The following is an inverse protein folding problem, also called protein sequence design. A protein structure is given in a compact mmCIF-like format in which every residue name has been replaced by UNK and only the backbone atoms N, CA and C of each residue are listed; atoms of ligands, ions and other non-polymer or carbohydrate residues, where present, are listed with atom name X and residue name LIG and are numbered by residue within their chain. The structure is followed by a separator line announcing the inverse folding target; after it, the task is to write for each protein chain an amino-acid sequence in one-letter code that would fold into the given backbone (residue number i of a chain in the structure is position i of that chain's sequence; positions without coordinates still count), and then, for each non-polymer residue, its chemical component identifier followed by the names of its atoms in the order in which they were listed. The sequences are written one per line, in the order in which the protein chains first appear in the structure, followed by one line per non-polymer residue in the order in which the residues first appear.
data_IF_474234100191
#
_entry.id   IF_474234100191
#
_cell.length_a   1.000
_cell.length_b   1.000
_cell.length_c   1.000
_cell.angle_alpha   90.00
_cell.angle_beta   90.00
_cell.angle_gamma   90.00
#
_symmetry.space_group_name_H-M   'P 1'
#
loop_
_entity.id
_entity.type
_entity.pdbx_description
1 polymer ?
#
# COMPACT_ATOMS: atom_id res chain seq x y z
N UNK A 1 0.16 6.71 20.64
CA UNK A 1 -0.83 5.67 20.91
C UNK A 1 -2.33 5.74 20.28
N UNK A 2 -2.76 6.44 20.83
CA UNK A 2 -4.31 7.11 21.01
C UNK A 2 -5.00 7.80 20.04
N UNK A 3 -3.81 9.02 19.22
CA UNK A 3 -4.24 9.20 17.86
C UNK A 3 -4.04 8.40 16.90
N UNK A 4 -3.03 7.41 16.48
CA UNK A 4 -2.95 6.79 15.81
C UNK A 4 -4.00 5.52 15.79
N UNK A 5 -4.55 5.47 16.98
CA UNK A 5 -5.54 4.08 16.94
C UNK A 5 -6.92 4.84 16.76
N UNK A 6 -7.19 6.22 17.05
CA UNK A 6 -8.17 6.96 16.97
C UNK A 6 -8.27 7.43 15.48
N UNK A 7 -7.07 7.88 14.77
CA UNK A 7 -7.24 8.00 13.05
C UNK A 7 -7.32 6.62 12.20
N UNK A 8 -6.46 5.47 12.88
CA UNK A 8 -7.08 4.23 12.11
C UNK A 8 -8.36 4.01 12.20
N UNK A 9 -9.42 3.99 13.60
CA UNK A 9 -10.28 3.77 13.58
C UNK A 9 -11.42 4.23 12.87
N UNK A 10 -11.04 6.03 12.53
CA UNK A 10 -12.19 7.01 11.92
C UNK A 10 -11.33 7.13 10.48
N UNK A 11 -10.71 6.51 10.04
CA UNK A 11 -10.10 6.33 8.39
C UNK A 11 -11.13 5.93 7.81
N UNK A 12 -12.04 5.98 7.69
CA UNK A 12 -13.43 5.69 6.98
C UNK A 12 -14.24 6.83 6.55
N UNK A 13 -14.37 7.25 7.90
CA UNK A 13 -14.98 8.78 7.62
C UNK A 13 -13.77 9.82 7.96
N UNK A 14 -12.64 9.69 7.93
CA UNK A 14 -11.41 10.63 7.25
C UNK A 14 -11.48 10.45 5.70
N UNK A 15 -11.45 9.83 5.01
CA UNK A 15 -11.49 9.34 3.66
C UNK A 15 -12.66 9.82 3.12
N UNK A 16 -13.86 9.95 3.80
CA UNK A 16 -14.62 10.56 3.32
C UNK A 16 -15.02 12.07 3.31
N UNK A 17 -14.66 12.66 4.32
CA UNK A 17 -14.19 14.24 4.40
C UNK A 17 -13.46 14.64 3.94
N UNK A 18 -12.41 14.07 4.04
CA UNK A 18 -11.15 14.37 3.12
C UNK A 18 -10.75 13.12 1.83
N UNK A 19 -10.56 13.51 0.51
CA UNK A 19 -10.65 12.83 -0.05
C UNK A 19 -8.64 12.28 -0.49
N UNK A 20 -8.08 12.99 0.45
CA UNK A 20 -6.36 12.90 0.41
C UNK A 20 -6.42 11.82 1.09
N UNK A 21 -6.99 11.45 1.94
CA UNK A 21 -6.75 10.37 3.04
C UNK A 21 -7.16 8.48 1.60
N UNK A 22 -8.14 8.85 1.48
CA UNK A 22 -9.05 7.91 0.80
C UNK A 22 -7.26 7.29 -0.67
N UNK A 23 -7.22 8.76 -1.23
CA UNK A 23 -5.99 8.75 -2.22
C UNK A 23 -5.18 7.95 -1.83
N UNK A 24 -4.43 8.20 -0.32
CA UNK A 24 -3.28 7.66 0.34
C UNK A 24 -3.50 6.60 0.60
N UNK A 25 -5.26 5.55 0.41
CA UNK A 25 -5.33 4.48 1.43
C UNK A 25 -5.24 3.43 0.03
N UNK A 26 -5.78 4.29 -1.06
CA UNK A 26 -5.18 3.38 -2.38
C UNK A 26 -4.33 3.25 -2.54
N UNK A 27 -3.11 3.90 -2.66
CA UNK A 27 -1.57 4.31 -2.55
C UNK A 27 -0.94 2.76 -1.58
N UNK A 28 -1.32 2.83 -0.54
CA UNK A 28 -1.07 1.94 0.50
C UNK A 28 -1.53 0.25 0.14
N UNK A 29 -2.43 0.23 -0.87
CA UNK A 29 -3.12 -0.72 -1.30
C UNK A 29 -2.03 -1.60 -2.56
N UNK A 30 -2.11 -0.50 -3.29
CA UNK A 30 -1.65 -0.65 -4.66
C UNK A 30 0.53 -0.86 -4.19
N UNK A 31 0.75 -0.30 -2.80
CA UNK A 31 2.26 -0.65 -3.00
C UNK A 31 2.24 -2.50 -2.73
N UNK A 32 1.12 -2.97 -1.26
CA UNK A 32 1.16 -4.04 -1.15
C UNK A 32 0.67 -4.93 -2.47
N UNK A 33 -0.09 -4.87 -3.31
CA UNK A 33 0.09 -5.30 -4.70
C UNK A 33 0.92 -5.54 -5.36
N UNK A 34 2.03 -4.33 -5.40
CA UNK A 34 2.73 -4.87 -6.22
C UNK A 34 4.54 -5.02 -5.43
N UNK A 35 3.90 -5.22 -4.25
CA UNK A 35 5.09 -6.11 -3.44
C UNK A 35 4.89 -7.54 -3.90
N UNK A 36 3.49 -7.74 -3.65
CA UNK A 36 3.30 -9.33 -3.83
C UNK A 36 3.32 -10.17 -4.97
N UNK A 37 3.40 -9.30 -5.97
CA UNK A 37 3.56 -9.80 -7.65
C UNK A 37 5.24 -9.54 -7.99
N UNK A 38 5.67 -8.77 -7.46
CA UNK A 38 7.36 -9.20 -7.50
C UNK A 38 7.92 -10.13 -6.66
N UNK A 39 7.58 -10.51 -5.25
CA UNK A 39 7.89 -11.18 -4.53
C UNK A 39 7.09 -12.94 -4.76
N UNK A 40 6.14 -13.16 -5.32
CA UNK A 40 5.73 -13.77 -5.31
C UNK A 40 5.82 -14.50 -6.77
N UNK A 41 6.57 -13.55 -7.70
CA UNK A 41 6.86 -13.62 -9.48
C UNK A 41 5.66 -13.66 -10.17
N UNK A 42 4.79 -13.47 -9.87
CA UNK A 42 3.27 -13.42 -10.50
C UNK A 42 2.77 -13.70 -12.17
N UNK A 43 3.75 -12.33 -12.06
CA UNK A 43 3.98 -12.14 -13.91
C UNK A 43 4.71 -13.80 -14.56
N UNK A 44 5.51 -14.10 -13.98
CA UNK A 44 6.18 -15.25 -14.73
C UNK A 44 5.10 -16.58 -14.39
N UNK A 45 4.61 -16.76 -13.24
CA UNK A 45 3.34 -17.71 -12.86
C UNK A 45 2.32 -17.57 -13.80
N UNK A 46 1.85 -16.10 -14.78
CA UNK A 46 0.69 -16.21 -15.04
C UNK A 46 1.19 -15.56 -16.54
N UNK A 47 2.66 -16.24 -16.80
CA UNK A 47 3.35 -15.71 -18.73
C UNK A 47 3.23 -14.56 -19.19
N UNK A 48 2.78 -13.50 -18.25
CA UNK A 48 2.30 -12.27 -18.70
C UNK A 48 3.98 -11.11 -18.73
N UNK A 49 3.98 -10.63 -19.59
CA UNK A 49 5.08 -9.77 -19.82
C UNK A 49 4.35 -7.98 -19.70
N UNK A 50 4.72 -6.82 -18.87
CA UNK A 50 4.13 -5.98 -18.51
C UNK A 50 5.25 -4.69 -18.50
N UNK A 51 6.35 -4.82 -19.72
CA UNK A 51 7.35 -3.97 -19.55
C UNK A 51 6.90 -2.38 -19.57
N UNK A 52 5.57 -1.67 -19.79
CA UNK A 52 5.41 -0.37 -19.69
C UNK A 52 5.12 0.02 -18.30
N UNK A 53 4.74 -1.35 -17.72
CA UNK A 53 4.87 -0.53 -16.24
C UNK A 53 5.90 -1.39 -14.93
N UNK A 54 6.40 -2.45 -15.40
CA UNK A 54 7.48 -2.72 -14.71
C UNK A 54 9.12 -2.27 -15.34
N UNK A 55 9.44 -1.66 -16.51
CA UNK A 55 10.53 -0.90 -16.37
C UNK A 55 10.86 0.45 -16.15
N UNK A 56 11.75 0.67 -15.28
CA UNK A 56 12.55 1.75 -14.97
C UNK A 56 12.36 2.59 -15.66
N UNK A 57 12.59 2.43 -16.91
CA UNK A 57 13.10 3.28 -18.46
C UNK A 57 11.76 2.67 -19.39
N UNK A 58 10.74 3.30 -18.40
CA UNK A 58 8.98 3.06 -19.42
C UNK A 58 8.89 4.54 -20.17
N UNK A 59 8.27 4.49 -21.38
CA UNK A 59 8.00 5.85 -21.80
C UNK A 59 7.13 6.25 -21.42
N UNK A 60 6.46 5.50 -20.43
CA UNK A 60 5.29 5.93 -19.50
C UNK A 60 5.61 7.53 -18.37
N UNK A 61 5.23 8.58 -18.81
CA UNK A 61 5.78 9.70 -18.54
C UNK A 61 5.12 9.67 -17.12
N UNK A 62 5.85 9.43 -15.89
CA UNK A 62 5.56 10.16 -14.79
C UNK A 62 4.83 11.91 -14.56
N UNK A 63 4.18 11.78 -14.01
CA UNK A 63 3.84 13.44 -13.28
C UNK A 63 4.52 13.82 -12.89
N UNK A 64 5.51 14.63 -12.55
CA UNK A 64 6.48 14.72 -11.61
C UNK A 64 5.84 16.16 -11.33
N UNK A 65 5.28 15.89 -9.86
CA UNK A 65 4.40 16.90 -9.12
C UNK A 65 6.08 18.18 -8.18
N UNK A 66 5.59 19.49 -8.33
CA UNK A 66 6.52 20.21 -7.53
C UNK A 66 6.43 20.12 -6.05
N UNK A 67 6.77 18.81 -5.25
CA UNK A 67 7.01 18.61 -4.35
C UNK A 67 7.60 19.55 -3.41
N UNK A 68 7.27 20.31 -2.34
CA UNK A 68 7.53 21.38 -1.24
C UNK A 68 9.19 20.73 -1.07
N UNK A 69 10.32 21.31 -0.88
CA UNK A 69 11.71 21.02 -1.04
C UNK A 69 12.12 20.97 0.68
N UNK A 70 11.30 22.12 1.33
CA UNK A 70 11.04 22.84 2.90
C UNK A 70 9.68 23.15 3.26
N UNK A 71 9.27 21.87 4.12
CA UNK A 71 8.30 22.13 5.27
C UNK A 71 8.49 22.34 6.28
N UNK A 72 8.19 23.55 7.07
CA UNK A 72 8.36 23.63 8.60
C UNK A 72 7.75 22.00 9.01
N UNK A 73 8.98 21.52 9.86
CA UNK A 73 9.05 20.51 10.62
C UNK A 73 7.87 20.56 11.83
N UNK A 74 6.78 19.73 11.92
CA UNK A 74 5.79 19.21 12.77
C UNK A 74 6.63 18.47 14.08
N UNK A 75 6.83 19.28 14.71
CA UNK A 75 7.70 18.54 16.05
C UNK A 75 6.67 18.05 17.21
N UNK A 76 6.90 16.81 17.73
CA UNK A 76 5.83 16.43 18.38
C UNK A 76 7.37 16.30 19.56
N UNK A 77 7.07 16.56 20.98
CA UNK A 77 7.81 16.25 22.24
C UNK A 77 7.53 15.44 23.07
N UNK A 78 7.62 14.40 23.42
CA UNK A 78 7.61 13.17 24.42
C UNK A 78 8.54 13.41 25.78
N UNK A 79 8.09 14.02 26.85
CA UNK A 79 8.93 14.02 27.99
C UNK A 79 8.91 12.58 28.88
N UNK A 80 9.86 11.66 29.00
CA UNK A 80 10.10 10.76 29.82
C UNK A 80 10.77 11.05 30.74
N UNK A 81 10.41 10.13 32.09
CA UNK A 81 11.16 10.62 33.48
C UNK A 81 12.47 11.45 33.50
N UNK A 82 13.41 10.63 32.22
CA UNK A 82 14.74 11.31 32.38
C UNK A 82 15.55 11.70 30.84
N UNK A 83 14.10 11.88 29.74
CA UNK A 83 14.60 11.93 28.66
C UNK A 83 13.86 13.03 27.72
N UNK A 84 13.56 13.57 26.73
CA UNK A 84 12.89 14.22 26.29
C UNK A 84 13.37 13.95 24.85
N UNK A 85 12.18 12.39 24.09
CA UNK A 85 12.24 12.35 22.48
C UNK A 85 11.50 13.53 21.62
N UNK A 86 12.05 13.93 20.71
CA UNK A 86 12.04 15.25 19.48
C UNK A 86 11.71 14.09 18.41
N UNK A 87 10.23 14.11 17.89
CA UNK A 87 9.88 13.21 16.93
C UNK A 87 9.55 14.45 15.70
N UNK A 88 10.38 14.89 14.97
CA UNK A 88 10.03 15.17 13.70
C UNK A 88 9.22 14.66 12.73
N UNK A 89 7.66 15.12 12.34
CA UNK A 89 7.19 14.44 11.61
C UNK A 89 6.82 15.35 10.46
N UNK A 90 6.84 14.83 9.23
CA UNK A 90 6.26 15.13 8.00
C UNK A 90 6.35 14.54 6.97
N UNK A 91 6.13 12.92 6.73
CA UNK A 91 6.10 12.17 5.54
C UNK A 91 5.45 11.09 6.18
N UNK A 92 5.17 10.51 5.18
CA UNK A 92 4.42 8.83 5.56
C UNK A 92 5.03 8.05 4.62
N UNK A 93 5.82 6.92 5.72
CA UNK A 93 6.63 5.94 5.07
C UNK A 93 5.61 4.95 5.08
N UNK A 94 5.92 3.55 3.95
CA UNK A 94 4.98 2.57 3.57
C UNK A 94 6.04 1.42 3.26
N UNK A 95 5.97 0.71 4.46
CA UNK A 95 6.82 -0.82 4.39
C UNK A 95 6.21 -2.04 4.30
N UNK A 96 5.61 -1.62 3.11
CA UNK A 96 4.45 -2.74 1.97
C UNK A 96 5.43 -3.94 1.88
N UNK A 97 6.76 -4.34 1.61
CA UNK A 97 7.49 -5.82 1.89
C UNK A 97 7.08 -6.88 3.23
N UNK A 98 6.98 -5.51 4.07
CA UNK A 98 7.00 -6.72 5.91
C UNK A 98 5.13 -7.13 5.70
N UNK A 99 4.48 -6.20 5.10
CA UNK A 99 2.99 -6.38 5.45
C UNK A 99 2.92 -7.64 4.09
N UNK A 100 3.20 -7.81 3.14
CA UNK A 100 3.18 -9.03 2.20
C UNK A 100 4.30 -10.37 2.76
N UNK A 101 5.03 -9.80 3.53
CA UNK A 101 5.36 -10.81 3.98
C UNK A 101 5.36 -11.86 5.17
N UNK A 102 3.66 -11.00 6.24
CA UNK A 102 2.91 -12.13 7.06
C UNK A 102 1.98 -12.50 5.87
N UNK A 103 1.78 -14.22 6.55
CA UNK A 103 1.46 -15.06 5.73
C UNK A 103 1.17 -16.06 6.85
N UNK A 104 -0.62 -15.59 6.95
CA UNK A 104 -1.29 -16.79 7.96
C UNK A 104 -1.89 -17.93 7.12
N UNK A 105 -1.99 -18.78 7.69
CA UNK A 105 -2.84 -20.08 6.65
C UNK A 105 -4.26 -19.73 7.79
N UNK A 106 -5.41 -19.24 6.51
CA UNK A 106 -6.59 -18.69 6.95
C UNK A 106 -7.47 -20.52 6.04
N UNK A 107 -8.16 -20.88 6.74
CA UNK A 107 -9.12 -22.00 5.94
C UNK A 107 -9.90 -21.60 5.25
N UNK A 108 -10.37 -20.66 5.26
CA UNK A 108 -11.99 -19.43 4.81
C UNK A 108 -11.22 -19.18 3.21
N UNK A 109 -9.77 -18.67 3.13
CA UNK A 109 -9.23 -18.64 1.87
C UNK A 109 -9.32 -19.74 1.15
N UNK A 110 -9.72 -21.09 0.99
CA UNK A 110 -9.96 -21.90 0.20
C UNK A 110 -11.49 -22.07 -0.45
N UNK A 111 -12.13 -21.35 0.47
CA UNK A 111 -13.34 -21.28 0.11
C UNK A 111 -13.70 -20.06 -1.06
N UNK A 112 -12.47 -18.94 -1.13
CA UNK A 112 -12.73 -17.71 -1.95
C UNK A 112 -12.18 -18.52 -3.42
N UNK A 113 -11.22 -19.75 -3.19
CA UNK A 113 -10.26 -19.54 -4.47
C UNK A 113 -11.41 -21.10 -5.21
N UNK A 114 -12.15 -21.54 -4.56
CA UNK A 114 -13.17 -22.47 -5.24
C UNK A 114 -14.15 -21.69 -5.49
N UNK A 115 -14.18 -20.63 -5.08
CA UNK A 115 -15.47 -19.89 -6.04
C UNK A 115 -14.81 -18.87 -7.47
N UNK A 116 -13.32 -18.74 -7.84
CA UNK A 116 -12.30 -18.37 -8.53
C UNK A 116 -12.58 -19.03 -9.15
N UNK A 117 -11.73 -20.13 -9.02
CA UNK A 117 -11.78 -21.09 -10.17
C UNK A 117 -13.19 -20.90 -11.41
N UNK A 118 -12.67 -20.49 -12.75
CA UNK A 118 -13.98 -20.69 -13.66
C UNK A 118 -14.26 -22.21 -13.81
N UNK A 119 -15.35 -22.01 -13.87
CA UNK A 119 -16.36 -23.25 -13.94
C UNK A 119 -16.28 -23.45 -15.77
N UNK A 120 -15.59 -22.97 -16.60
CA UNK A 120 -16.01 -23.22 -17.76
C UNK A 120 -15.05 -22.41 -18.90
N UNK A 121 -14.40 -23.50 -19.62
CA UNK A 121 -13.47 -23.52 -20.65
C UNK A 121 -13.75 -22.91 -21.71
N UNK A 122 -14.78 -22.48 -21.99
CA UNK A 122 -14.99 -21.95 -23.20
C UNK A 122 -15.44 -20.73 -23.69
N UNK A 123 -14.67 -20.22 -23.25
CA UNK A 123 -14.74 -18.50 -23.53
C UNK A 123 -13.55 -17.92 -24.18
N UNK A 124 -13.83 -17.29 -25.24
CA UNK A 124 -12.34 -17.47 -26.28
C UNK A 124 -11.45 -16.00 -26.00
N UNK A 125 -11.33 -15.40 -25.31
CA UNK A 125 -10.72 -14.20 -24.20
C UNK A 125 -10.54 -15.00 -22.76
N UNK A 126 -10.75 -16.04 -22.33
CA UNK A 126 -10.13 -16.69 -20.95
C UNK A 126 -9.31 -17.53 -21.17
#
# INVERSE_FOLDING_TARGET
KRWADNMTDKYDELSTVDPVFGELRNLMDMCVVAALIEKERLFAVAGVSLPLLSSESSDLALKKWNAAKKISPEVSFLRTRNSVIVTASGGVQIESWQVASRTDVDSNVSVVRKRAIPVNKSLWWQ
#
